data_IF_777562942424
#
_entry.id   IF_777562942424
#
_cell.length_a   1.000
_cell.length_b   1.000
_cell.length_c   1.000
_cell.angle_alpha   90.00
_cell.angle_beta   90.00
_cell.angle_gamma   90.00
#
_symmetry.space_group_name_H-M   'P 1'
#
loop_
_entity.id
_entity.type
_entity.pdbx_description
1 polymer ?
#
# COMPACT_ATOMS: atom_id res chain seq x y z
N UNK A 1 -0.89 4.44 7.23
CA UNK A 1 -1.92 3.54 6.26
C UNK A 1 -2.18 2.75 6.83
N UNK A 2 -3.60 2.07 7.12
CA UNK A 2 -4.05 0.68 7.65
C UNK A 2 -4.72 -0.13 6.85
N UNK A 3 -4.76 -1.07 6.71
CA UNK A 3 -5.37 -2.47 6.00
C UNK A 3 -6.54 -2.97 6.90
N UNK A 4 -7.80 -2.48 6.66
CA UNK A 4 -8.75 -3.02 7.29
C UNK A 4 -9.42 -3.94 6.33
N UNK A 5 -9.91 -5.06 6.19
CA UNK A 5 -10.72 -6.14 5.55
C UNK A 5 -11.98 -6.38 6.25
N UNK A 6 -13.19 -6.77 5.04
CA UNK A 6 -14.28 -7.01 5.03
C UNK A 6 -14.67 -8.03 4.28
N UNK A 7 -15.86 -8.90 4.16
CA UNK A 7 -16.24 -9.92 3.12
C UNK A 7 -16.93 -9.32 1.94
N UNK A 8 -17.39 -8.02 1.89
CA UNK A 8 -18.23 -7.80 0.76
C UNK A 8 -18.10 -6.46 0.51
N UNK A 9 -17.82 -6.17 -0.92
CA UNK A 9 -18.11 -4.36 -0.54
C UNK A 9 -18.78 -3.59 -0.37
N UNK A 10 -19.98 -3.72 -0.01
CA UNK A 10 -21.20 -3.52 0.36
C UNK A 10 -20.74 -3.48 1.71
N UNK A 11 -19.90 -3.80 3.18
CA UNK A 11 -19.44 -3.71 3.92
C UNK A 11 -18.63 -2.62 3.97
N UNK A 12 -17.76 -2.52 2.94
CA UNK A 12 -16.72 -1.70 2.55
C UNK A 12 -16.49 -0.12 2.24
N UNK A 13 -17.97 0.14 1.92
CA UNK A 13 -19.24 1.19 1.52
C UNK A 13 -19.40 1.69 2.71
N UNK A 14 -20.08 0.42 3.74
CA UNK A 14 -20.58 0.97 5.04
C UNK A 14 -20.49 2.08 5.66
N UNK A 15 -20.77 3.33 6.07
CA UNK A 15 -20.19 4.38 7.26
C UNK A 15 -19.99 3.57 8.34
N UNK A 16 -20.46 3.08 9.17
CA UNK A 16 -19.76 2.33 10.39
C UNK A 16 -18.40 1.26 10.12
N UNK A 17 -18.20 0.75 9.27
CA UNK A 17 -17.20 0.30 8.46
C UNK A 17 -16.01 1.51 8.49
N UNK A 18 -16.24 2.12 7.67
CA UNK A 18 -15.29 3.29 7.17
C UNK A 18 -14.80 4.00 8.69
N UNK A 19 -16.14 4.56 9.26
CA UNK A 19 -15.52 4.96 10.77
C UNK A 19 -14.74 4.35 11.34
N UNK A 20 -15.20 3.07 11.68
CA UNK A 20 -13.95 1.81 12.11
C UNK A 20 -12.45 2.13 11.73
N UNK A 21 -12.75 2.07 10.24
CA UNK A 21 -11.51 2.06 9.25
C UNK A 21 -10.28 3.44 9.63
N UNK A 22 -11.04 4.44 10.40
CA UNK A 22 -10.48 5.81 10.30
C UNK A 22 -10.30 5.89 11.82
N UNK A 23 -10.89 5.00 12.43
CA UNK A 23 -10.32 5.13 14.35
C UNK A 23 -9.07 4.30 14.31
N UNK A 24 -9.36 2.98 13.74
CA UNK A 24 -7.91 2.00 13.12
C UNK A 24 -6.70 2.85 13.23
N UNK A 25 -7.31 4.06 12.08
CA UNK A 25 -6.12 4.61 11.52
C UNK A 25 -5.15 5.52 12.76
N UNK A 26 -6.55 6.15 13.26
CA UNK A 26 -5.81 7.35 14.04
C UNK A 26 -5.06 6.54 15.25
N UNK A 27 -5.42 5.74 15.56
CA UNK A 27 -5.03 4.45 16.41
C UNK A 27 -3.38 4.10 16.03
N UNK A 28 -3.48 3.35 15.22
CA UNK A 28 -2.15 3.19 14.42
C UNK A 28 -1.12 4.95 14.56
N UNK A 29 -1.42 5.66 14.01
CA UNK A 29 -0.48 6.95 14.25
C UNK A 29 -0.10 7.13 15.63
N UNK A 30 -0.70 7.09 16.47
CA UNK A 30 -0.17 6.86 18.35
C UNK A 30 0.54 5.90 18.62
N UNK A 31 0.68 4.78 17.98
CA UNK A 31 1.17 3.06 18.09
C UNK A 31 2.57 3.30 17.68
N UNK A 32 3.42 2.88 19.07
CA UNK A 32 4.23 2.20 19.15
C UNK A 32 4.88 0.36 18.66
N UNK A 33 3.67 -0.16 18.81
CA UNK A 33 3.66 -1.10 18.61
C UNK A 33 4.37 -1.97 17.72
N UNK A 34 5.43 -2.71 17.65
CA UNK A 34 6.11 -3.39 16.94
C UNK A 34 5.28 -4.21 16.04
N UNK A 35 4.49 -5.33 16.34
CA UNK A 35 3.93 -5.93 15.44
C UNK A 35 2.29 -5.83 15.68
N UNK A 36 1.28 -7.05 15.08
CA UNK A 36 0.17 -6.75 15.12
C UNK A 36 -0.36 -7.31 16.28
N UNK A 37 0.34 -7.73 16.73
CA UNK A 37 0.04 -8.67 17.91
C UNK A 37 0.06 -7.76 19.58
N UNK A 38 1.12 -6.82 19.06
CA UNK A 38 1.04 -5.16 20.18
C UNK A 38 0.16 -5.01 20.18
N UNK A 39 -0.35 -4.23 18.71
CA UNK A 39 -0.97 -2.82 18.24
C UNK A 39 -2.78 -3.73 18.61
N UNK A 40 -2.39 -5.20 18.43
CA UNK A 40 -4.31 -5.08 19.08
C UNK A 40 -4.42 -5.72 20.60
N UNK A 41 -3.16 -5.68 21.18
CA UNK A 41 -3.59 -5.35 22.94
C UNK A 41 -3.09 -4.23 23.24
N UNK A 42 -3.20 -2.98 22.87
CA UNK A 42 -3.39 -2.14 23.11
C UNK A 42 -4.64 -1.56 23.61
N UNK A 43 -3.97 -0.35 24.29
CA UNK A 43 -5.61 -0.04 25.13
C UNK A 43 -6.49 0.96 23.92
N UNK A 44 -7.49 0.92 23.46
CA UNK A 44 -8.62 1.18 22.48
C UNK A 44 -8.36 2.62 22.88
N UNK A 45 -8.09 3.63 21.76
CA UNK A 45 -8.14 5.35 22.10
C UNK A 45 -9.55 5.80 22.20
N UNK A 46 -10.74 5.32 22.03
CA UNK A 46 -11.95 5.84 22.10
C UNK A 46 -12.65 5.32 23.21
N UNK A 47 -12.39 4.21 24.06
CA UNK A 47 -12.89 3.46 25.03
C UNK A 47 -11.80 2.74 25.47
N UNK A 48 -10.39 3.50 26.40
CA UNK A 48 -9.73 2.36 27.40
C UNK A 48 -9.54 1.61 28.48
N UNK A 49 -11.12 0.96 28.29
CA UNK A 49 -11.14 0.10 29.11
C UNK A 49 -11.30 -1.24 28.27
N UNK A 50 -10.97 -1.30 27.05
CA UNK A 50 -10.96 -2.12 25.93
C UNK A 50 -9.76 -1.83 25.29
N UNK A 51 -9.01 -3.39 24.50
CA UNK A 51 -7.94 -3.01 23.74
C UNK A 51 -8.64 -3.36 22.14
N UNK A 52 -7.77 -2.94 21.56
CA UNK A 52 -8.29 -3.03 19.99
C UNK A 52 -8.73 -4.28 19.37
N UNK A 53 -8.20 -5.25 20.00
CA UNK A 53 -9.18 -6.18 19.87
C UNK A 53 -10.43 -6.65 20.21
N UNK A 54 -10.58 -5.85 21.06
CA UNK A 54 -12.13 -5.94 21.68
C UNK A 54 -12.82 -5.24 20.76
N UNK A 55 -12.52 -4.11 20.22
CA UNK A 55 -13.01 -2.84 19.44
C UNK A 55 -13.62 -3.58 18.23
N UNK A 56 -12.52 -4.51 17.77
CA UNK A 56 -12.47 -5.16 16.12
C UNK A 56 -13.77 -6.43 16.83
N UNK A 57 -13.69 -7.15 17.63
CA UNK A 57 -14.83 -7.84 18.11
C UNK A 57 -16.16 -7.22 18.04
N UNK A 58 -16.38 -6.39 18.74
CA UNK A 58 -17.51 -5.74 18.61
C UNK A 58 -18.40 -5.11 17.62
N UNK A 59 -16.91 -4.92 16.73
CA UNK A 59 -17.57 -3.71 15.19
C UNK A 59 -17.68 -5.35 14.10
N UNK A 60 -16.96 -6.70 14.97
CA UNK A 60 -17.95 -7.63 14.09
C UNK A 60 -19.01 -8.10 14.44
N UNK A 61 -19.50 -7.86 15.41
CA UNK A 61 -20.55 -8.03 16.32
C UNK A 61 -22.05 -7.19 15.44
N UNK A 62 -21.49 -6.11 15.04
CA UNK A 62 -22.62 -5.49 15.13
C UNK A 62 -22.56 -5.46 13.37
N UNK A 63 -21.58 -5.28 12.41
CA UNK A 63 -21.78 -5.27 11.27
C UNK A 63 -21.76 -6.76 10.46
N UNK A 64 -21.72 -8.13 11.53
CA UNK A 64 -22.24 -8.99 10.84
C UNK A 64 -21.66 -9.66 9.95
N UNK A 65 -20.22 -9.06 9.49
CA UNK A 65 -18.86 -9.54 8.64
C UNK A 65 -18.08 -10.29 9.64
N UNK A 66 -16.94 -11.03 8.68
CA UNK A 66 -15.59 -10.99 10.20
C UNK A 66 -15.19 -9.94 9.07
N UNK A 67 -14.37 -9.18 10.11
CA UNK A 67 -13.68 -8.04 10.09
C UNK A 67 -11.97 -8.47 10.14
N UNK A 68 -10.83 -7.82 9.39
CA UNK A 68 -9.88 -8.10 10.07
C UNK A 68 -8.70 -6.87 9.60
N UNK A 69 -8.17 -6.13 10.79
CA UNK A 69 -7.01 -5.58 10.80
C UNK A 69 -6.02 -6.36 10.53
N UNK A 70 -5.29 -6.18 9.25
CA UNK A 70 -4.59 -6.80 8.50
C UNK A 70 -3.48 -6.47 8.84
N UNK A 71 -2.70 -5.13 8.86
CA UNK A 71 -1.58 -4.40 8.95
C UNK A 71 -1.81 -3.11 8.68
N UNK A 72 -0.96 -2.34 9.53
CA UNK A 72 -0.69 -0.93 9.41
C UNK A 72 0.80 -0.19 9.13
N UNK A 73 1.11 0.88 8.62
CA UNK A 73 2.37 0.96 8.02
C UNK A 73 2.34 2.83 8.94
N UNK A 74 3.21 3.08 9.87
CA UNK A 74 3.63 4.21 10.03
C UNK A 74 4.96 5.03 9.86
N UNK A 75 4.91 5.62 8.69
CA UNK A 75 5.97 6.65 8.43
C UNK A 75 5.57 7.83 8.42
N UNK A 76 7.13 8.33 8.90
CA UNK A 76 6.79 9.71 9.84
C UNK A 76 8.22 10.61 9.29
N UNK A 77 8.06 11.65 8.72
CA UNK A 77 9.13 12.41 8.37
C UNK A 77 9.86 12.83 9.04
N UNK A 78 11.16 12.70 9.27
CA UNK A 78 12.25 13.16 10.02
C UNK A 78 12.60 14.84 9.29
N UNK A 79 12.91 14.44 7.83
CA UNK A 79 13.10 15.74 7.39
C UNK A 79 12.03 16.11 6.56
N UNK A 80 11.42 17.45 5.59
CA UNK A 80 10.13 17.17 4.82
C UNK A 80 8.84 17.17 4.73
N UNK A 81 8.16 16.32 4.25
CA UNK A 81 7.02 16.04 4.78
C UNK A 81 6.18 14.48 3.60
N UNK A 82 5.05 14.49 4.47
CA UNK A 82 4.21 12.99 4.25
C UNK A 82 3.53 13.38 3.43
N UNK A 83 2.51 12.98 2.84
CA UNK A 83 1.06 12.45 1.91
C UNK A 83 0.92 11.26 2.12
N UNK A 84 -0.92 11.21 1.90
CA UNK A 84 -1.48 10.26 1.98
C UNK A 84 -2.41 10.13 0.58
N UNK A 85 -2.50 9.26 -0.11
CA UNK A 85 -3.67 8.81 -1.24
C UNK A 85 -4.44 7.73 -0.98
N UNK A 86 -5.50 7.66 -0.95
CA UNK A 86 -6.69 6.47 -1.10
C UNK A 86 -7.50 6.70 -2.30
N UNK A 87 -7.22 5.70 -2.65
CA UNK A 87 -8.30 5.46 -4.24
C UNK A 87 -9.06 3.97 -4.07
N UNK A 88 -10.26 4.83 -5.01
CA UNK A 88 -11.43 3.81 -5.37
C UNK A 88 -12.01 3.29 -4.25
N UNK A 89 -12.12 4.20 -3.35
CA UNK A 89 -13.20 4.15 -1.92
C UNK A 89 -12.63 3.52 -0.79
N UNK A 90 -11.30 3.39 -0.59
CA UNK A 90 -10.88 2.77 0.27
C UNK A 90 -9.76 1.24 0.11
N UNK A 91 -9.89 1.12 -1.42
CA UNK A 91 -9.37 -0.36 -2.01
C UNK A 91 -7.95 0.06 -2.04
N UNK A 92 -7.22 1.28 -2.18
CA UNK A 92 -5.51 1.21 -2.03
C UNK A 92 -5.55 2.75 -1.73
N UNK A 93 -4.22 2.24 -0.62
CA UNK A 93 -3.64 2.97 0.00
C UNK A 93 -2.47 3.53 -0.02
N UNK A 94 -1.67 4.55 -0.32
CA UNK A 94 -0.42 4.99 -0.19
C UNK A 94 0.09 5.63 0.26
N UNK A 95 1.04 6.24 0.68
CA UNK A 95 1.97 7.37 1.59
C UNK A 95 3.22 7.06 0.61
N UNK A 96 3.17 9.16 0.43
CA UNK A 96 4.51 9.28 -0.36
C UNK A 96 5.28 10.17 0.64
N UNK A 97 6.54 9.76 1.18
CA UNK A 97 7.54 10.74 2.10
C UNK A 97 8.62 11.39 1.50
N UNK A 98 8.62 12.81 1.48
CA UNK A 98 9.93 13.26 0.74
C UNK A 98 10.83 13.84 1.44
N UNK A 99 12.29 13.73 1.41
CA UNK A 99 13.41 14.62 2.27
C UNK A 99 13.34 15.77 1.25
N UNK A 100 12.91 16.86 2.11
CA UNK A 100 13.35 17.97 1.02
C UNK A 100 13.14 19.27 2.25
N UNK A 101 14.15 20.42 2.02
CA UNK A 101 14.05 21.67 2.37
C UNK A 101 12.82 22.86 1.97
N UNK A 102 11.87 22.14 1.68
CA UNK A 102 10.79 22.83 0.70
C UNK A 102 9.53 22.71 1.15
N UNK A 103 8.82 22.52 1.78
CA UNK A 103 7.73 22.58 2.16
C UNK A 103 6.44 23.42 1.62
N UNK A 104 5.83 23.12 0.74
CA UNK A 104 4.77 24.01 0.00
C UNK A 104 4.02 23.46 -0.48
N UNK A 105 2.50 24.28 -0.82
CA UNK A 105 1.29 23.12 -1.63
C UNK A 105 1.45 22.40 -3.05
N UNK A 106 2.88 23.25 -3.47
CA UNK A 106 2.79 22.92 -4.91
C UNK A 106 3.79 21.22 -4.85
N UNK A 107 4.52 21.26 -3.96
CA UNK A 107 5.45 19.55 -3.56
C UNK A 107 4.38 19.24 -3.24
N UNK A 108 3.35 19.39 -2.30
CA UNK A 108 2.55 18.76 -2.03
C UNK A 108 1.73 17.62 -2.82
N UNK A 109 1.50 18.93 -3.90
CA UNK A 109 0.52 18.03 -4.96
C UNK A 109 1.34 17.59 -6.09
N UNK A 110 2.87 18.14 -6.23
CA UNK A 110 3.28 16.81 -7.17
C UNK A 110 3.78 15.43 -5.83
N UNK A 111 3.71 14.96 -4.77
CA UNK A 111 3.77 14.25 -4.16
C UNK A 111 2.13 13.39 -4.46
N UNK A 112 1.12 13.99 -4.41
CA UNK A 112 -0.06 13.46 -4.68
C UNK A 112 -0.15 12.96 -5.88
N UNK A 113 0.12 14.15 -6.82
CA UNK A 113 0.57 13.25 -8.58
C UNK A 113 1.19 12.03 -8.62
N UNK A 114 2.16 11.80 -7.65
CA UNK A 114 3.25 10.73 -7.34
C UNK A 114 1.96 9.30 -6.67
N UNK A 115 1.85 9.78 -6.06
CA UNK A 115 0.61 8.79 -5.40
C UNK A 115 -0.26 8.02 -6.26
N UNK A 116 -0.49 9.26 -6.67
CA UNK A 116 -2.07 8.45 -8.20
C UNK A 116 -1.27 7.65 -8.83
N UNK A 117 -0.15 8.21 -9.52
CA UNK A 117 0.84 7.05 -10.50
C UNK A 117 1.05 5.74 -9.28
N UNK A 118 1.68 6.03 -8.41
CA UNK A 118 1.82 4.26 -7.59
C UNK A 118 0.59 3.72 -7.85
N UNK A 119 -0.42 4.55 -6.93
CA UNK A 119 -1.64 3.76 -7.24
C UNK A 119 -2.17 2.92 -8.57
N UNK A 120 -1.93 3.53 -9.53
CA UNK A 120 -2.04 3.09 -10.54
C UNK A 120 -1.25 2.05 -11.35
N UNK A 121 -0.02 2.01 -11.50
CA UNK A 121 1.03 1.31 -11.81
C UNK A 121 1.42 0.15 -11.18
N UNK A 122 1.30 0.31 -9.79
CA UNK A 122 1.12 -0.67 -9.09
C UNK A 122 2.41 -1.12 -8.32
N UNK A 123 3.48 -0.73 -8.58
CA UNK A 123 4.59 -0.92 -8.37
C UNK A 123 5.11 -1.71 -7.27
N UNK A 124 6.31 -2.92 -7.51
CA UNK A 124 6.81 -3.65 -6.53
C UNK A 124 8.27 -3.07 -5.42
N UNK A 125 8.84 -2.41 -6.36
CA UNK A 125 9.78 -1.90 -5.63
C UNK A 125 9.41 -0.44 -5.59
N UNK A 126 10.34 0.23 -4.29
CA UNK A 126 10.66 2.06 -4.72
C UNK A 126 11.52 2.25 -5.37
N UNK A 127 12.95 1.29 -5.31
CA UNK A 127 13.97 1.86 -6.16
C UNK A 127 14.42 0.47 -7.17
N UNK A 128 15.41 0.73 -8.00
CA UNK A 128 16.22 -0.46 -8.87
C UNK A 128 17.21 -0.95 -8.02
N UNK A 129 17.15 -0.13 -6.99
CA UNK A 129 18.30 -1.24 -5.79
C UNK A 129 18.17 -2.22 -5.25
N UNK A 130 16.70 -2.36 -5.00
CA UNK A 130 15.64 -3.41 -4.14
C UNK A 130 15.56 -4.46 -5.08
N UNK A 131 15.66 -4.63 -6.22
CA UNK A 131 15.22 -5.42 -6.98
C UNK A 131 16.80 -6.80 -7.76
N UNK A 132 16.23 -7.66 -6.81
CA UNK A 132 17.70 -8.80 -7.02
C UNK A 132 17.96 -9.13 -8.40
N UNK A 133 19.20 -9.70 -8.71
CA UNK A 133 19.14 -10.01 -9.48
C UNK A 133 18.76 -11.08 -10.63
N UNK A 134 18.53 -11.87 -9.18
CA UNK A 134 17.82 -13.73 -9.59
C UNK A 134 16.36 -13.10 -10.22
N UNK A 135 16.09 -11.83 -9.75
CA UNK A 135 14.25 -11.37 -10.52
C UNK A 135 14.71 -10.90 -11.71
N UNK A 136 15.67 -9.82 -11.96
CA UNK A 136 15.86 -9.36 -13.48
C UNK A 136 16.35 -10.35 -13.74
N UNK A 137 17.40 -11.63 -13.99
CA UNK A 137 17.58 -12.38 -14.85
C UNK A 137 16.26 -13.36 -15.32
N UNK A 138 14.93 -13.79 -14.32
CA UNK A 138 14.16 -14.58 -14.43
C UNK A 138 12.97 -13.64 -15.67
N UNK A 139 12.88 -12.06 -15.01
CA UNK A 139 11.91 -11.32 -16.01
C UNK A 139 12.57 -11.43 -17.19
N UNK A 140 13.90 -11.23 -17.39
CA UNK A 140 14.39 -11.42 -18.89
C UNK A 140 14.47 -13.37 -19.50
N UNK A 141 14.83 -13.89 -18.82
CA UNK A 141 13.42 -15.30 -19.48
C UNK A 141 12.85 -15.43 -19.85
N UNK A 142 11.73 -14.49 -19.27
CA UNK A 142 9.95 -14.67 -19.55
C UNK A 142 10.20 -13.84 -21.08
N UNK A 143 10.46 -12.79 -21.22
CA UNK A 143 10.76 -11.72 -22.05
C UNK A 143 11.37 -12.53 -23.66
N UNK A 144 12.12 -12.81 -23.04
CA UNK A 144 12.93 -13.71 -24.43
C UNK A 144 11.72 -14.68 -25.02
N UNK A 145 11.74 -15.01 -23.82
CA UNK A 145 10.26 -16.68 -24.47
C UNK A 145 9.30 -16.19 -25.25
N UNK A 146 8.59 -15.25 -23.86
CA UNK A 146 7.64 -14.57 -24.76
C UNK A 146 8.39 -13.74 -26.59
N UNK A 147 8.92 -13.16 -26.98
CA UNK A 147 9.59 -12.79 -28.16
C UNK A 147 10.23 -13.71 -29.06
N UNK A 148 10.36 -14.98 -28.88
CA UNK A 148 10.47 -16.17 -29.60
C UNK A 148 9.68 -16.73 -29.73
N UNK A 149 8.33 -16.69 -29.26
CA UNK A 149 6.94 -17.24 -29.43
C UNK A 149 6.45 -16.34 -30.08
N UNK A 150 6.42 -15.12 -30.43
CA UNK A 150 5.82 -14.41 -31.66
C UNK A 150 6.71 -14.57 -32.90
N UNK A 151 5.57 -14.79 -34.09
CA UNK A 151 6.67 -14.91 -35.21
C UNK A 151 7.03 -13.73 -35.67
N UNK A 152 6.74 -12.54 -35.28
CA UNK A 152 6.96 -11.59 -36.04
C UNK A 152 8.07 -11.15 -35.48
N UNK A 153 8.09 -11.00 -33.45
CA UNK A 153 9.26 -10.59 -33.43
C UNK A 153 10.56 -11.49 -32.87
N UNK A 154 10.22 -13.02 -33.16
CA UNK A 154 11.39 -13.80 -33.78
C UNK A 154 12.22 -13.84 -34.41
N UNK A 155 12.00 -12.76 -35.64
CA UNK A 155 12.72 -12.96 -36.69
C UNK A 155 13.33 -11.84 -36.88
N UNK A 156 13.45 -10.76 -35.81
CA UNK A 156 14.46 -9.59 -35.40
C UNK A 156 15.58 -10.09 -35.71
N UNK A 157 16.54 -9.51 -35.66
CA UNK A 157 18.14 -9.16 -35.25
C UNK A 157 18.35 -9.32 -33.67
N UNK A 158 19.30 -10.38 -33.71
CA UNK A 158 18.99 -10.32 -32.13
C UNK A 158 19.62 -9.25 -31.19
N UNK A 159 20.58 -8.04 -32.32
CA UNK A 159 20.80 -7.14 -31.99
C UNK A 159 19.46 -6.22 -31.33
N UNK A 160 18.47 -6.43 -31.74
CA UNK A 160 16.65 -5.62 -31.52
C UNK A 160 16.67 -6.30 -30.62
N UNK A 161 16.69 -7.77 -30.53
CA UNK A 161 15.68 -8.66 -29.73
C UNK A 161 17.07 -8.32 -28.28
N UNK A 162 17.94 -7.92 -27.45
CA UNK A 162 18.70 -7.69 -26.66
C UNK A 162 18.43 -6.55 -26.72
N UNK A 163 17.77 -5.79 -27.41
CA UNK A 163 17.88 -4.29 -26.85
C UNK A 163 16.06 -4.07 -26.24
N UNK A 164 15.00 -5.30 -26.71
CA UNK A 164 13.67 -4.93 -26.35
C UNK A 164 13.76 -5.89 -24.50
N UNK A 165 14.93 -6.73 -24.39
CA UNK A 165 14.86 -7.12 -23.23
C UNK A 165 15.46 -6.64 -22.28
N UNK A 166 16.78 -5.55 -22.55
CA UNK A 166 17.21 -4.65 -21.94
C UNK A 166 16.12 -3.24 -21.56
N UNK A 167 15.72 -2.51 -22.05
CA UNK A 167 14.77 -1.73 -22.29
C UNK A 167 13.26 -2.18 -21.41
#
# INVERSE_FOLDING_TARGET
VVEVNSETDFVAKNETFQSFVKAVAAQAVNSDAKDMDAFMAEAWNEDASKTVNDALVEKVAVIGENLKIRRFEKVVAEHGCVVSYVHGGGRIGVIVDADTDVVNDAVKEAMVNIAMQIAALNPKYVSRDEVSADYIAHEKEILLAQIMNDPKESQKPEKVINGMIEG
#
